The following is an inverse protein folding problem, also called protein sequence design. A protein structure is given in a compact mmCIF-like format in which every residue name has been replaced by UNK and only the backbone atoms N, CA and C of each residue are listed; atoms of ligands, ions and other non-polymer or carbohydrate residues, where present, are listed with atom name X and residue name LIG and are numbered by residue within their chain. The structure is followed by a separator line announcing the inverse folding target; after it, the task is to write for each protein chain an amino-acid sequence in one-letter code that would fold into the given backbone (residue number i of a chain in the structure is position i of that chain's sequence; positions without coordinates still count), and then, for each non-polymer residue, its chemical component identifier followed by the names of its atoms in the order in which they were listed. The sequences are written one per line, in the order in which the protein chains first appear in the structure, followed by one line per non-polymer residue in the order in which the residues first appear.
data_IF_506713153254
#
_entry.id   IF_506713153254
#
_cell.length_a   1.000
_cell.length_b   1.000
_cell.length_c   1.000
_cell.angle_alpha   90.00
_cell.angle_beta   90.00
_cell.angle_gamma   90.00
#
_symmetry.space_group_name_H-M   'P 1'
#
loop_
_entity.id
_entity.type
_entity.pdbx_description
1 polymer ?
#
# COMPACT_ATOMS: atom_id res chain seq x y z
N UNK A 1 -19.74 3.21 32.58
CA UNK A 1 -19.70 2.81 31.40
C UNK A 1 -18.61 2.85 30.64
N UNK A 2 -18.08 1.07 30.63
CA UNK A 2 -16.47 1.15 29.88
C UNK A 2 -16.86 2.19 28.31
N UNK A 3 -15.61 2.46 28.14
CA UNK A 3 -15.80 3.63 26.77
C UNK A 3 -14.63 2.21 25.54
N UNK A 4 -15.50 1.31 25.56
CA UNK A 4 -14.70 0.45 24.37
C UNK A 4 -14.48 1.13 23.24
N UNK A 5 -13.29 1.62 23.32
CA UNK A 5 -12.50 1.97 21.76
C UNK A 5 -12.37 0.80 21.12
N UNK A 6 -12.87 0.48 20.16
CA UNK A 6 -12.28 -0.35 19.17
C UNK A 6 -11.07 0.44 18.42
N UNK A 7 -10.30 -0.56 18.34
CA UNK A 7 -8.54 -0.12 17.83
C UNK A 7 -8.96 -0.01 16.10
N UNK A 8 -8.76 1.78 15.77
CA UNK A 8 -7.93 1.73 14.40
C UNK A 8 -9.69 2.91 14.05
N UNK A 9 -10.78 2.90 14.91
CA UNK A 9 -12.28 4.02 14.55
C UNK A 9 -11.26 5.10 14.69
N UNK A 10 -11.15 6.49 13.56
CA UNK A 10 -11.54 7.69 13.52
C UNK A 10 -12.26 8.61 13.43
N UNK A 11 -12.17 9.70 14.25
CA UNK A 11 -13.24 10.48 14.52
C UNK A 11 -14.43 10.84 13.34
N UNK A 12 -13.69 10.57 12.02
CA UNK A 12 -14.47 11.23 10.92
C UNK A 12 -14.30 10.03 9.62
N UNK A 13 -15.27 9.36 9.37
CA UNK A 13 -15.32 8.29 8.25
C UNK A 13 -14.87 6.89 7.93
N UNK A 14 -14.17 6.25 8.58
CA UNK A 14 -14.17 4.68 8.54
C UNK A 14 -12.64 4.55 9.62
N UNK A 15 -12.15 2.91 9.11
CA UNK A 15 -11.13 2.60 9.84
C UNK A 15 -10.22 2.33 8.75
N UNK A 16 -8.77 2.29 9.68
CA UNK A 16 -7.16 2.58 8.85
C UNK A 16 -6.52 1.60 9.65
N UNK A 17 -5.46 1.12 8.67
CA UNK A 17 -4.49 0.33 8.92
C UNK A 17 -3.08 0.49 8.73
N UNK A 18 -1.65 0.32 9.34
CA UNK A 18 -0.26 0.77 9.03
C UNK A 18 0.25 -0.41 9.09
N UNK A 19 0.68 -1.26 8.21
CA UNK A 19 1.59 -2.16 8.20
C UNK A 19 3.25 -1.68 7.79
N UNK A 20 4.65 -2.37 8.58
CA UNK A 20 6.02 -1.95 7.78
C UNK A 20 6.84 -3.03 8.27
N UNK A 21 7.60 -2.99 7.58
CA UNK A 21 8.78 -4.06 7.01
C UNK A 21 10.10 -3.18 6.91
N UNK A 22 11.41 -3.78 7.27
CA UNK A 22 12.52 -2.68 6.77
C UNK A 22 13.45 -4.61 6.03
N UNK A 23 13.73 -3.85 4.99
CA UNK A 23 14.54 -4.78 4.60
C UNK A 23 15.95 -4.25 3.81
N UNK A 24 17.05 -5.27 3.62
CA UNK A 24 18.26 -4.89 3.33
C UNK A 24 18.47 -4.51 2.10
N UNK A 25 17.88 -3.49 1.78
CA UNK A 25 18.15 -3.13 0.47
C UNK A 25 18.11 -1.37 0.48
N UNK A 26 18.77 -1.06 -0.87
CA UNK A 26 18.80 0.56 -1.05
C UNK A 26 17.53 1.02 -1.05
N UNK A 27 17.39 2.49 -0.98
CA UNK A 27 16.37 3.11 -0.80
C UNK A 27 15.86 2.85 -2.79
N UNK A 28 16.50 2.86 -3.86
CA UNK A 28 16.48 2.95 -4.93
C UNK A 28 15.66 1.38 -5.67
N UNK A 29 16.35 0.49 -4.78
CA UNK A 29 15.76 -1.07 -4.64
C UNK A 29 14.32 -1.27 -4.36
N UNK A 30 14.27 -0.55 -3.12
CA UNK A 30 12.78 -0.83 -2.71
C UNK A 30 11.44 -0.33 -3.50
N UNK A 31 11.92 1.35 -4.17
CA UNK A 31 10.57 2.13 -4.86
C UNK A 31 10.96 1.52 -6.38
N UNK A 32 11.72 0.52 -7.04
CA UNK A 32 11.77 -0.45 -7.98
C UNK A 32 10.97 -1.19 -8.06
N UNK A 33 10.82 -1.99 -6.64
CA UNK A 33 10.45 -3.05 -6.08
C UNK A 33 8.76 -3.34 -6.28
N UNK A 34 8.35 -1.91 -5.82
CA UNK A 34 6.78 -1.06 -5.66
C UNK A 34 6.19 -0.43 -6.65
N UNK A 35 7.15 0.01 -7.76
CA UNK A 35 6.88 0.62 -9.08
C UNK A 35 7.23 0.29 -10.04
N UNK A 36 7.81 -0.87 -10.03
CA UNK A 36 7.73 -1.12 -11.72
C UNK A 36 6.95 -2.21 -12.06
N UNK A 37 6.49 -2.68 -13.24
CA UNK A 37 5.43 -3.30 -13.30
C UNK A 37 4.88 -4.69 -13.03
N UNK A 38 6.05 -5.07 -12.68
CA UNK A 38 5.93 -6.33 -11.55
C UNK A 38 5.25 -6.46 -10.77
N UNK A 39 5.99 -5.30 -9.60
CA UNK A 39 5.48 -4.51 -8.30
C UNK A 39 4.43 -3.90 -8.53
N UNK A 40 3.90 -3.09 -9.13
CA UNK A 40 2.49 -2.66 -9.26
C UNK A 40 1.52 -4.26 -9.93
N UNK A 41 1.78 -4.87 -10.43
CA UNK A 41 1.41 -6.23 -10.63
C UNK A 41 0.89 -6.75 -9.51
N UNK A 42 1.99 -6.85 -8.40
CA UNK A 42 1.64 -7.99 -7.51
C UNK A 42 1.04 -7.41 -6.18
N UNK A 43 1.20 -5.62 -5.86
CA UNK A 43 0.12 -5.31 -4.84
C UNK A 43 -1.11 -4.88 -5.18
N UNK A 44 -1.23 -4.31 -6.44
CA UNK A 44 -2.20 -3.16 -7.74
C UNK A 44 -3.06 -4.24 -8.50
N UNK A 45 -2.93 -5.61 -8.63
CA UNK A 45 -3.18 -6.27 -9.87
C UNK A 45 -2.61 -5.93 -10.93
N UNK A 46 -3.15 -7.09 -11.77
CA UNK A 46 -2.63 -7.01 -12.86
C UNK A 46 -3.40 -6.31 -14.15
N UNK A 47 -2.95 -5.00 -14.75
CA UNK A 47 -3.66 -4.30 -16.02
C UNK A 47 -3.12 -4.31 -16.76
N UNK A 48 -3.42 -3.71 -18.36
CA UNK A 48 -2.92 -2.77 -19.34
C UNK A 48 -2.12 -2.15 -19.41
N UNK A 49 -1.35 -1.44 -18.31
CA UNK A 49 -0.54 -0.25 -18.23
C UNK A 49 -0.93 0.59 -17.13
N UNK A 50 -0.36 0.91 -16.22
CA UNK A 50 -0.23 1.93 -15.17
C UNK A 50 0.74 3.53 -15.26
N UNK A 51 0.25 4.12 -15.29
CA UNK A 51 0.91 5.62 -15.37
C UNK A 51 0.89 5.92 -13.73
N UNK A 52 2.28 6.56 -13.65
CA UNK A 52 2.51 6.74 -12.00
C UNK A 52 3.06 8.60 -12.20
N UNK A 53 1.60 8.93 -12.98
CA UNK A 53 1.40 10.34 -12.82
C UNK A 53 0.32 11.05 -11.75
N UNK A 54 0.80 12.34 -10.91
CA UNK A 54 -0.49 12.82 -9.87
C UNK A 54 -1.60 12.98 -11.29
N UNK A 55 -2.72 12.24 -10.84
CA UNK A 55 -4.13 12.57 -11.64
C UNK A 55 -4.31 11.66 -12.56
N UNK A 56 -3.61 10.45 -12.79
CA UNK A 56 -3.80 9.42 -13.71
C UNK A 56 -4.94 8.67 -12.62
N UNK A 57 -5.61 7.79 -14.03
CA UNK A 57 -6.60 7.10 -12.90
C UNK A 57 -6.27 5.63 -13.75
N UNK A 58 -6.38 4.68 -13.01
CA UNK A 58 -5.90 3.66 -13.67
C UNK A 58 -6.97 2.34 -13.20
N UNK A 59 -7.03 1.15 -13.98
CA UNK A 59 -7.94 -0.09 -13.23
C UNK A 59 -7.05 -1.64 -13.78
N UNK A 60 -7.20 -2.44 -12.69
CA UNK A 60 -6.29 -3.29 -12.55
C UNK A 60 -7.54 -4.27 -12.41
N UNK A 61 -7.44 -5.64 -12.41
CA UNK A 61 -8.15 -7.12 -12.19
C UNK A 61 -8.42 -6.93 -10.13
N UNK A 62 -7.64 -6.14 -9.83
CA UNK A 62 -8.07 -6.09 -8.24
C UNK A 62 -8.96 -4.85 -7.77
N UNK A 63 -8.80 -3.38 -8.72
CA UNK A 63 -9.87 -2.58 -8.40
C UNK A 63 -9.31 -1.40 -9.39
N UNK A 64 -9.87 -0.32 -9.29
CA UNK A 64 -9.43 1.30 -9.65
C UNK A 64 -9.09 2.29 -8.55
N UNK A 65 -8.62 3.64 -9.27
CA UNK A 65 -8.44 4.54 -8.50
C UNK A 65 -7.37 5.79 -8.99
N UNK A 66 -6.89 6.50 -9.06
CA UNK A 66 -6.12 7.66 -8.74
C UNK A 66 -5.03 7.66 -8.38
N UNK A 67 -3.86 7.73 -9.33
CA UNK A 67 -2.74 8.42 -8.74
C UNK A 67 -2.66 9.69 -7.72
N UNK A 68 -2.30 9.82 -6.70
CA UNK A 68 -2.63 11.37 -6.09
C UNK A 68 -1.30 11.86 -5.52
N UNK A 69 -0.31 11.53 -5.59
CA UNK A 69 0.97 11.80 -4.80
C UNK A 69 2.27 10.41 -5.46
N UNK A 70 3.11 11.41 -6.84
CA UNK A 70 4.37 10.50 -6.46
C UNK A 70 5.63 11.21 -6.51
N UNK A 71 5.91 11.15 -5.33
CA UNK A 71 7.49 11.28 -4.73
C UNK A 71 8.22 10.27 -4.95
N UNK A 72 9.39 10.84 -6.13
CA UNK A 72 10.41 9.14 -6.72
C UNK A 72 11.01 8.89 -4.81
N UNK A 73 11.43 7.54 -4.46
CA UNK A 73 12.08 7.04 -4.03
C UNK A 73 11.37 7.63 -2.54
N UNK A 74 10.88 7.94 -2.36
CA UNK A 74 9.58 8.69 -1.03
C UNK A 74 8.62 8.23 -0.37
N UNK A 75 7.66 8.23 -1.26
CA UNK A 75 6.37 8.18 -1.36
C UNK A 75 5.47 7.99 -2.29
N UNK A 76 4.51 7.25 -2.87
CA UNK A 76 3.59 7.07 -3.36
C UNK A 76 1.89 7.06 -2.35
N UNK A 77 0.95 8.23 -3.52
CA UNK A 77 -0.36 8.02 -2.72
C UNK A 77 -1.21 7.54 -3.65
N UNK A 78 -2.12 7.67 -3.78
CA UNK A 78 -3.57 6.57 -4.49
C UNK A 78 -4.81 6.74 -3.98
N UNK A 79 -5.99 6.98 -4.62
CA UNK A 79 -7.06 6.27 -3.71
C UNK A 79 -7.36 4.83 -4.80
N UNK A 80 -8.03 3.60 -3.80
CA UNK A 80 -7.92 2.52 -4.19
C UNK A 80 -9.64 2.28 -3.78
N UNK A 81 -10.24 1.73 -4.60
CA UNK A 81 -11.76 1.02 -4.89
C UNK A 81 -11.40 -0.60 -5.50
N UNK A 82 -11.20 -1.40 -4.30
CA UNK A 82 -10.58 -2.57 -4.66
C UNK A 82 -12.14 -3.40 -5.41
N UNK A 83 -12.45 -4.23 -6.03
CA UNK A 83 -13.20 -4.63 -6.87
C UNK A 83 -14.56 -5.17 -5.97
N UNK A 84 -15.62 -4.83 -6.18
CA UNK A 84 -17.01 -4.92 -5.33
C UNK A 84 -16.87 -3.75 -4.26
N UNK A 85 -16.24 -3.08 -4.03
CA UNK A 85 -16.26 -2.13 -2.77
C UNK A 85 -17.10 -1.21 -3.52
N UNK A 86 -17.88 -0.27 -2.40
CA UNK A 86 -19.22 0.61 -2.38
C UNK A 86 -18.01 2.00 -2.79
N UNK A 87 -17.29 2.08 -2.25
CA UNK A 87 -16.39 3.39 -1.88
C UNK A 87 -14.82 3.56 -1.86
N UNK A 88 -14.01 4.18 -2.52
CA UNK A 88 -12.49 3.89 -2.24
C UNK A 88 -11.91 4.21 -1.31
N UNK A 89 -10.92 3.40 -0.94
CA UNK A 89 -10.22 3.89 0.03
C UNK A 89 -8.27 5.01 -0.35
N UNK A 90 -8.15 5.67 0.71
CA UNK A 90 -6.60 5.93 0.40
C UNK A 90 -5.34 5.00 0.96
N UNK A 91 -4.82 5.01 -0.32
CA UNK A 91 -3.28 4.12 0.45
C UNK A 91 -2.43 5.13 0.28
N UNK A 92 -1.62 4.72 1.24
CA UNK A 92 -0.27 5.46 1.51
C UNK A 92 1.02 4.19 1.32
N UNK A 93 1.59 4.44 0.57
CA UNK A 93 3.22 4.19 0.51
C UNK A 93 4.16 4.43 1.12
N UNK A 94 5.12 4.52 1.63
CA UNK A 94 6.11 5.39 1.78
C UNK A 94 7.38 4.21 2.29
N UNK A 95 8.86 4.91 1.14
CA UNK A 95 9.70 4.27 1.47
C UNK A 95 10.68 5.39 2.27
N UNK A 96 11.26 4.44 3.20
CA UNK A 96 12.31 5.23 4.08
C UNK A 96 13.67 4.76 4.68
N UNK A 97 14.43 5.36 3.62
CA UNK A 97 15.84 5.12 3.98
C UNK A 97 16.36 5.25 5.14
N UNK A 98 17.37 4.13 5.60
CA UNK A 98 18.08 3.75 6.84
C UNK A 98 19.44 4.11 7.34
N UNK A 99 20.55 4.36 8.03
CA UNK A 99 21.50 4.00 7.87
C UNK A 99 22.25 2.35 7.62
N UNK A 100 23.17 2.05 6.89
CA UNK A 100 23.83 1.08 5.92
C UNK A 100 22.78 -0.42 4.92
N UNK A 101 22.57 0.40 3.88
CA UNK A 101 21.71 -0.08 2.88
C UNK A 101 20.99 -0.65 3.33
N UNK A 102 19.79 -0.45 4.49
CA UNK A 102 18.50 -0.63 4.93
C UNK A 102 17.46 0.49 4.28
N UNK A 103 16.17 -0.50 3.88
CA UNK A 103 15.16 0.59 3.84
C UNK A 103 14.03 0.15 4.32
N UNK A 104 12.94 0.86 4.50
CA UNK A 104 11.82 0.12 5.71
C UNK A 104 10.48 0.84 4.35
N UNK A 105 9.81 0.03 3.52
CA UNK A 105 8.88 0.12 3.17
C UNK A 105 7.62 -0.06 4.04
N UNK A 106 6.57 0.77 3.98
CA UNK A 106 5.41 0.98 5.21
C UNK A 106 3.95 1.10 3.68
N UNK A 107 3.16 0.63 4.53
CA UNK A 107 1.86 0.24 3.87
C UNK A 107 0.71 0.91 4.85
N UNK A 108 0.04 2.19 4.45
CA UNK A 108 -1.18 2.74 5.21
C UNK A 108 -2.38 3.05 4.60
N UNK A 109 -3.47 2.68 4.61
CA UNK A 109 -4.69 2.73 4.36
C UNK A 109 -6.00 3.32 5.03
N UNK A 110 -6.21 3.61 4.63
CA UNK A 110 -7.74 4.65 5.41
C UNK A 110 -9.03 4.61 4.64
N UNK A 111 -10.11 5.15 5.54
CA UNK A 111 -11.47 4.68 4.61
C UNK A 111 -12.38 3.73 4.40
N UNK A 112 -11.58 2.53 5.38
CA UNK A 112 -12.15 1.01 5.07
C UNK A 112 -13.62 1.28 5.76
N UNK A 113 -14.36 0.48 5.17
CA UNK A 113 -15.47 0.25 5.57
C UNK A 113 -15.75 -0.03 7.12
N UNK A 114 -15.14 -1.24 7.48
CA UNK A 114 -15.43 -1.99 9.01
C UNK A 114 -14.20 -2.34 9.31
N UNK A 115 -14.52 -3.32 10.60
CA UNK A 115 -13.09 -3.84 10.94
C UNK A 115 -12.90 -5.30 10.54
N UNK A 116 -13.92 -5.62 9.52
CA UNK A 116 -13.22 -6.92 8.91
C UNK A 116 -12.78 -6.68 7.69
N UNK A 117 -12.90 -5.60 6.62
CA UNK A 117 -12.29 -5.09 5.84
C UNK A 117 -11.02 -4.75 6.40
N UNK A 118 -10.85 -4.14 6.98
CA UNK A 118 -9.68 -3.48 8.22
C UNK A 118 -8.46 -5.00 8.52
N UNK A 119 -9.55 -6.11 8.88
CA UNK A 119 -8.11 -7.20 9.14
C UNK A 119 -7.86 -7.59 7.96
N UNK A 120 -9.01 -7.99 6.90
CA UNK A 120 -8.46 -8.32 5.49
C UNK A 120 -7.44 -7.53 4.75
N UNK A 121 -7.23 -6.32 4.93
CA UNK A 121 -6.34 -5.25 4.01
C UNK A 121 -4.95 -5.32 4.88
N UNK A 122 -5.17 -5.59 6.34
CA UNK A 122 -3.82 -5.93 7.47
C UNK A 122 -3.11 -7.21 7.00
N UNK A 123 -3.96 -8.18 6.72
CA UNK A 123 -3.21 -9.13 6.32
C UNK A 123 -2.81 -9.47 4.49
N UNK A 124 -3.96 -8.68 4.38
CA UNK A 124 -3.25 -8.18 2.38
C UNK A 124 -1.75 -8.00 2.13
N UNK A 125 -1.59 -7.06 2.77
CA UNK A 125 -0.36 -6.02 3.29
C UNK A 125 0.86 -6.63 3.78
N UNK A 126 0.28 -7.23 4.80
CA UNK A 126 1.71 -8.25 5.30
C UNK A 126 1.92 -8.86 4.51
N UNK A 127 1.29 -9.79 3.64
CA UNK A 127 1.41 -10.85 2.56
C UNK A 127 2.35 -10.01 1.74
N UNK A 128 2.26 -9.02 1.25
CA UNK A 128 2.81 -8.37 0.08
C UNK A 128 3.93 -7.80 0.67
N UNK A 129 4.48 -7.47 1.70
CA UNK A 129 5.61 -7.28 2.69
C UNK A 129 6.52 -8.96 2.46
N UNK A 130 5.69 -10.05 3.09
CA UNK A 130 6.75 -10.82 2.74
C UNK A 130 6.64 -11.36 1.44
N UNK A 131 6.14 -11.79 0.29
CA UNK A 131 6.28 -11.89 -0.59
C UNK A 131 7.92 -10.89 -1.18
N UNK A 132 7.96 -9.49 -0.61
CA UNK A 132 8.82 -8.88 -1.05
C UNK A 132 9.98 -9.47 -0.39
N UNK A 133 9.87 -9.76 0.73
CA UNK A 133 10.50 -10.07 1.48
C UNK A 133 11.54 -11.63 0.67
N UNK A 134 10.84 -12.34 0.33
CA UNK A 134 11.22 -13.96 -0.35
C UNK A 134 11.87 -13.11 -1.79
N UNK A 135 11.24 -12.54 -2.33
CA UNK A 135 11.47 -12.20 -3.70
C UNK A 135 13.62 -11.45 -3.68
N UNK A 136 13.87 -11.11 -2.02
CA UNK A 136 15.23 -10.88 -1.80
C UNK A 136 15.88 -12.02 -1.10
N UNK A 137 15.42 -12.75 -0.64
CA UNK A 137 16.38 -14.03 -0.47
C UNK A 137 16.60 -15.17 -1.32
N UNK A 138 15.58 -15.11 -2.09
CA UNK A 138 16.07 -16.16 -3.62
C UNK A 138 17.02 -15.64 -4.50
N UNK A 139 17.77 -14.37 -4.51
CA UNK A 139 18.51 -13.95 -5.57
C UNK A 139 19.70 -14.05 -5.15
#
# INVERSE_FOLDING_TARGET
MANDRIIGQTKAAGFQIGVRRSFSISQEDAWNLLTSPDGLTLWLGESTGITLKPGQTYKTNLGSGEIRIVKPLQQLRLTWQKEGWERPSTVQIRVLSKADNKTTISFHQEKLSDQYVREEMKKYWETILEIIGGQLTNK
#
